data_IF_247782130422
#
_entry.id   IF_247782130422
#
_cell.length_a   1.000
_cell.length_b   1.000
_cell.length_c   1.000
_cell.angle_alpha   90.00
_cell.angle_beta   90.00
_cell.angle_gamma   90.00
#
_symmetry.space_group_name_H-M   'P 1'
#
loop_
_entity.id
_entity.type
_entity.pdbx_description
1 polymer ?
#
# COMPACT_ATOMS: atom_id res chain seq x y z
N UNK A 1 4.46 19.21 -7.72
CA UNK A 1 3.28 18.79 -7.10
C UNK A 1 3.11 17.23 -8.85
N UNK A 2 3.09 16.14 -7.87
CA UNK A 2 2.96 14.72 -8.40
C UNK A 2 1.32 15.08 -9.35
N UNK A 3 1.57 15.11 -11.37
CA UNK A 3 0.72 14.66 -11.92
C UNK A 3 -0.34 13.57 -10.95
N UNK A 4 -1.96 13.93 -10.53
CA UNK A 4 -3.04 13.54 -10.49
C UNK A 4 -3.23 11.88 -10.53
N UNK A 5 -2.02 10.93 -10.56
CA UNK A 5 -2.47 9.82 -11.44
C UNK A 5 -1.51 8.74 -10.16
N UNK A 6 -2.31 8.27 -9.15
CA UNK A 6 -2.02 7.38 -7.98
C UNK A 6 -1.03 6.40 -8.78
N UNK A 7 -0.91 5.81 -10.03
CA UNK A 7 -0.30 5.19 -10.45
C UNK A 7 1.37 5.79 -10.58
N UNK A 8 1.17 7.50 -11.43
CA UNK A 8 2.27 7.60 -11.51
C UNK A 8 3.61 7.95 -10.28
N UNK A 9 3.03 7.40 -9.11
CA UNK A 9 3.57 7.77 -7.75
C UNK A 9 4.06 6.42 -7.25
N UNK A 10 3.37 5.59 -7.49
CA UNK A 10 3.63 3.95 -7.13
C UNK A 10 4.47 3.25 -8.27
N UNK A 11 4.60 3.57 -9.22
CA UNK A 11 6.02 3.62 -10.21
C UNK A 11 6.74 4.21 -9.83
N UNK A 12 6.85 5.43 -9.84
CA UNK A 12 8.51 6.12 -9.64
C UNK A 12 9.09 5.80 -8.05
N UNK A 13 8.34 5.13 -7.15
CA UNK A 13 8.18 4.92 -6.02
C UNK A 13 9.00 3.29 -5.67
N UNK A 14 8.68 2.44 -6.66
CA UNK A 14 9.04 1.34 -7.81
C UNK A 14 10.36 1.23 -8.02
N UNK A 15 10.70 2.05 -8.93
CA UNK A 15 11.77 2.44 -9.49
C UNK A 15 12.83 3.11 -8.55
N UNK A 16 12.47 3.35 -7.45
CA UNK A 16 13.42 4.09 -6.56
C UNK A 16 13.87 2.81 -5.18
N UNK A 17 13.22 1.94 -5.09
CA UNK A 17 12.72 1.08 -4.41
C UNK A 17 14.16 -0.25 -5.29
N UNK A 18 14.30 -0.13 -6.44
CA UNK A 18 14.90 -1.36 -7.32
C UNK A 18 16.06 -0.53 -7.55
N UNK A 19 16.37 0.77 -6.99
CA UNK A 19 17.64 1.34 -7.06
C UNK A 19 18.21 1.01 -5.54
N UNK A 20 17.73 1.32 -4.82
CA UNK A 20 17.93 1.18 -3.29
C UNK A 20 18.44 -0.34 -3.17
N UNK A 21 17.77 -1.29 -3.58
CA UNK A 21 18.90 -2.61 -3.65
C UNK A 21 19.26 -3.24 -4.02
N UNK A 22 19.74 -2.46 -5.46
CA UNK A 22 20.89 -2.46 -6.47
C UNK A 22 21.87 -1.76 -5.82
N UNK A 23 21.96 -0.54 -4.84
CA UNK A 23 22.75 -0.11 -4.55
C UNK A 23 23.56 -0.43 -3.33
N UNK A 24 22.65 -2.13 -2.48
CA UNK A 24 22.70 -2.56 -1.80
C UNK A 24 22.50 -2.44 -0.75
N UNK A 25 21.47 -1.28 -0.02
CA UNK A 25 20.67 -0.98 0.73
C UNK A 25 19.85 -1.99 1.18
N UNK A 26 20.51 -2.59 2.61
CA UNK A 26 19.36 -4.00 3.02
C UNK A 26 18.22 -3.90 3.51
N UNK A 27 17.83 -2.25 4.02
CA UNK A 27 16.83 -1.96 4.47
C UNK A 27 16.51 -0.83 3.83
N UNK A 28 15.20 -0.79 2.93
CA UNK A 28 14.38 0.42 2.40
C UNK A 28 13.11 0.77 3.46
N UNK A 29 13.38 2.31 4.08
CA UNK A 29 11.60 2.72 4.43
C UNK A 29 10.86 3.31 3.58
N UNK A 30 9.48 2.78 3.60
CA UNK A 30 8.62 3.39 2.55
C UNK A 30 7.60 4.19 3.07
N UNK A 31 7.66 5.25 3.58
CA UNK A 31 6.58 6.67 4.35
C UNK A 31 5.46 6.81 3.60
N UNK A 32 4.07 6.80 3.68
CA UNK A 32 3.07 7.24 3.26
C UNK A 32 2.66 8.84 3.33
N UNK A 33 2.72 10.05 3.02
CA UNK A 33 2.77 11.09 3.52
C UNK A 33 0.83 11.75 3.29
N UNK A 34 0.28 11.29 4.25
CA UNK A 34 -1.25 11.72 4.40
C UNK A 34 -2.09 10.73 4.14
N UNK A 35 -3.17 10.97 4.42
CA UNK A 35 -4.58 9.78 4.69
C UNK A 35 -4.80 10.00 2.71
N UNK A 36 -4.84 8.76 2.24
CA UNK A 36 -5.49 8.77 0.74
C UNK A 36 -5.65 7.46 0.48
N UNK A 37 -5.35 6.93 -0.60
CA UNK A 37 -5.28 5.52 -1.16
C UNK A 37 -4.09 5.34 -1.44
N UNK A 38 -2.97 5.11 -0.39
CA UNK A 38 -1.84 5.02 -1.02
C UNK A 38 -0.98 4.10 0.26
N UNK A 39 -1.91 3.94 1.12
CA UNK A 39 -1.88 2.55 1.90
C UNK A 39 -1.90 1.69 1.39
N UNK A 40 -3.03 0.99 0.78
CA UNK A 40 -3.02 -0.27 -0.17
C UNK A 40 -1.64 -0.59 -1.24
N UNK A 41 -1.31 0.82 -1.66
CA UNK A 41 -0.41 1.22 -2.81
C UNK A 41 1.30 0.67 -2.18
N UNK A 42 1.39 1.11 -0.86
CA UNK A 42 2.52 1.00 0.28
C UNK A 42 2.57 -0.33 0.57
N UNK A 43 1.71 -1.28 1.22
CA UNK A 43 1.20 -2.53 1.50
C UNK A 43 1.77 -3.17 -0.02
N UNK A 44 1.63 -3.20 -1.07
CA UNK A 44 1.90 -3.76 -2.28
C UNK A 44 3.33 -3.67 -2.71
N UNK A 45 4.08 -2.33 -2.19
CA UNK A 45 5.51 -2.66 -2.27
C UNK A 45 6.16 -2.54 -1.33
N UNK A 46 5.95 -3.17 -0.06
CA UNK A 46 6.70 -3.51 0.66
C UNK A 46 6.35 -5.00 1.80
N UNK A 47 7.30 -5.38 1.73
CA UNK A 47 7.64 -6.94 2.26
C UNK A 47 6.94 -7.05 4.21
N UNK A 48 6.52 -5.94 4.70
CA UNK A 48 6.34 -5.28 5.95
C UNK A 48 5.60 -4.20 6.08
N UNK A 49 4.43 -4.58 6.40
CA UNK A 49 3.50 -3.14 6.81
C UNK A 49 3.51 -2.39 8.12
N UNK A 50 4.04 -1.65 8.34
CA UNK A 50 4.14 -0.90 9.78
C UNK A 50 2.85 0.07 10.19
N UNK A 51 2.04 0.19 11.22
CA UNK A 51 1.13 1.60 11.18
C UNK A 51 1.21 2.06 12.53
N UNK A 52 1.46 2.77 12.48
CA UNK A 52 2.31 4.09 13.41
C UNK A 52 1.21 4.66 14.16
N UNK A 53 0.30 4.83 15.44
CA UNK A 53 -0.70 5.23 16.00
C UNK A 53 -0.26 6.29 17.06
N UNK A 54 -0.76 6.85 17.76
CA UNK A 54 -1.02 8.13 18.78
C UNK A 54 -1.62 7.61 19.97
N UNK A 55 -0.88 7.80 21.33
CA UNK A 55 -1.88 7.08 22.62
C UNK A 55 -3.39 8.37 22.25
N UNK A 56 -4.40 8.00 23.06
CA UNK A 56 -5.43 8.44 23.30
C UNK A 56 -5.87 9.56 22.14
N UNK A 57 -5.76 9.43 20.89
CA UNK A 57 -6.49 10.30 19.90
C UNK A 57 -7.99 10.17 19.80
N UNK A 58 -8.72 9.95 20.16
CA UNK A 58 -10.09 9.64 20.55
C UNK A 58 -10.20 7.81 20.06
N UNK A 59 -11.12 7.66 19.69
CA UNK A 59 -12.29 6.59 18.81
C UNK A 59 -11.57 6.35 17.58
N UNK A 60 -10.25 5.70 17.83
CA UNK A 60 -9.30 6.03 16.70
C UNK A 60 -9.68 4.42 16.02
N UNK A 61 -10.33 3.81 16.56
CA UNK A 61 -11.04 1.81 16.33
C UNK A 61 -11.60 2.33 14.67
N UNK A 62 -12.72 3.75 14.89
CA UNK A 62 -12.90 3.86 13.86
C UNK A 62 -12.49 4.87 12.85
N UNK A 63 -11.28 5.74 13.61
CA UNK A 63 -10.92 6.44 12.51
C UNK A 63 -10.27 5.96 11.69
N UNK A 64 -9.42 4.45 12.50
CA UNK A 64 -8.51 3.90 11.09
C UNK A 64 -9.33 2.89 10.77
N UNK A 65 -9.32 3.04 8.48
CA UNK A 65 -10.34 2.50 8.30
C UNK A 65 -9.58 0.70 8.43
N UNK A 66 -10.70 -0.02 8.99
CA UNK A 66 -10.41 -1.70 8.86
C UNK A 66 -9.89 -1.93 7.88
N UNK A 67 -10.09 -1.90 7.25
CA UNK A 67 -9.19 -2.18 5.87
C UNK A 67 -7.66 -1.92 5.98
N UNK A 68 -6.94 -1.01 6.82
CA UNK A 68 -5.42 -0.48 7.02
C UNK A 68 -5.35 -1.40 8.25
N UNK A 69 -5.91 -1.72 9.34
CA UNK A 69 -5.45 -2.49 10.59
C UNK A 69 -5.68 -3.92 10.01
N UNK A 70 -6.55 -4.74 8.78
CA UNK A 70 -6.38 -5.81 8.20
C UNK A 70 -4.66 -5.76 7.96
N UNK A 71 -4.24 -5.16 7.20
CA UNK A 71 -2.69 -4.73 6.24
C UNK A 71 -1.93 -4.78 7.03
N UNK A 72 -2.12 -4.20 8.70
CA UNK A 72 -0.51 -4.26 9.40
C UNK A 72 -0.47 -5.44 9.68
N UNK A 73 1.16 -5.63 9.52
CA UNK A 73 1.91 -6.71 10.27
C UNK A 73 2.13 -6.65 11.74
N UNK A 74 2.33 -5.30 12.09
CA UNK A 74 2.84 -4.63 13.58
C UNK A 74 2.11 -3.41 13.53
N UNK A 75 1.73 -3.31 14.78
CA UNK A 75 0.58 -1.98 15.30
C UNK A 75 1.70 -0.91 16.09
N UNK A 76 2.72 0.04 15.52
CA UNK A 76 3.56 0.47 16.89
C UNK A 76 2.79 1.91 17.78
N UNK A 77 2.32 1.61 18.73
CA UNK A 77 1.80 3.20 19.72
C UNK A 77 2.79 3.80 20.29
N UNK A 78 3.55 5.29 18.96
CA UNK A 78 4.50 5.75 19.77
C UNK A 78 3.70 6.71 21.03
N UNK A 79 5.25 7.48 21.28
CA UNK A 79 4.83 8.60 22.62
C UNK A 79 4.32 7.77 23.67
N UNK A 80 4.57 6.75 24.35
CA UNK A 80 4.72 5.55 24.94
C UNK A 80 5.78 5.74 26.34
N UNK A 81 5.50 7.27 26.72
CA UNK A 81 6.81 7.95 27.61
C UNK A 81 5.89 9.19 28.42
N UNK A 82 6.43 9.43 29.61
CA UNK A 82 5.63 10.30 30.52
C UNK A 82 4.35 10.19 30.74
N UNK A 83 3.23 11.23 30.90
CA UNK A 83 2.11 10.99 31.60
C UNK A 83 1.02 10.32 30.10
N UNK A 84 1.87 10.25 29.24
CA UNK A 84 1.31 9.71 27.80
C UNK A 84 1.45 7.62 28.26
N UNK A 85 2.44 7.36 29.03
CA UNK A 85 2.58 5.77 28.81
C UNK A 85 1.75 5.07 29.37
N UNK A 86 0.76 5.60 30.25
CA UNK A 86 -0.70 4.80 30.46
C UNK A 86 -1.61 4.61 29.61
N UNK A 87 -2.31 5.52 28.84
CA UNK A 87 -2.83 5.46 27.70
C UNK A 87 -2.27 4.93 26.53
N UNK A 88 -0.95 5.12 26.34
CA UNK A 88 0.13 4.58 25.08
C UNK A 88 -0.28 2.89 25.26
N UNK A 89 -0.56 2.24 26.88
CA UNK A 89 -0.47 0.64 26.86
C UNK A 89 -2.27 0.49 27.21
N UNK A 90 -3.22 1.02 27.25
CA UNK A 90 -4.41 0.83 27.07
C UNK A 90 -4.52 0.93 25.58
N UNK A 91 -4.19 1.61 24.86
CA UNK A 91 -4.28 1.61 23.54
C UNK A 91 -3.64 0.82 22.51
N UNK A 92 -2.55 -0.61 23.03
CA UNK A 92 -1.75 -1.65 22.84
C UNK A 92 -2.92 -2.63 23.38
N UNK A 93 -3.36 -2.68 24.30
CA UNK A 93 -4.44 -3.59 25.15
C UNK A 93 -5.64 -3.50 23.95
N UNK A 94 -6.23 -2.40 23.70
CA UNK A 94 -7.09 -2.26 23.08
C UNK A 94 -7.28 -2.87 21.15
N UNK A 95 -5.85 -2.43 20.77
CA UNK A 95 -5.53 -2.91 19.33
C UNK A 95 -5.48 -4.70 19.66
N UNK A 96 -4.76 -4.77 20.59
CA UNK A 96 -4.61 -6.47 20.46
C UNK A 96 -5.30 -7.58 20.77
N UNK A 97 -6.37 -6.76 21.13
CA UNK A 97 -8.17 -7.53 21.80
C UNK A 97 -8.54 -6.88 20.11
N UNK A 98 -8.62 -6.52 19.11
CA UNK A 98 -8.86 -6.04 18.15
C UNK A 98 -8.24 -7.32 17.13
N UNK A 99 -6.71 -7.33 16.93
CA UNK A 99 -6.07 -8.34 16.20
C UNK A 99 -6.66 -9.41 16.11
N UNK A 100 -6.70 -10.23 17.71
CA UNK A 100 -7.68 -11.13 17.86
C UNK A 100 -8.68 -11.60 16.97
N UNK A 101 -9.20 -10.57 16.65
CA UNK A 101 -11.06 -10.92 16.11
C UNK A 101 -11.04 -11.03 14.84
N UNK A 102 -9.80 -10.20 14.12
CA UNK A 102 -9.36 -10.50 12.63
C UNK A 102 -8.88 -12.03 12.48
N UNK A 103 -9.59 -12.36 10.66
CA UNK A 103 -9.33 -13.51 10.33
C UNK A 103 -7.95 -13.74 10.23
N UNK A 104 -7.14 -14.81 10.80
CA UNK A 104 -5.99 -15.56 10.76
C UNK A 104 -5.38 -15.43 9.29
N UNK A 105 -4.07 -14.82 9.08
CA UNK A 105 -3.86 -14.47 7.89
C UNK A 105 -3.10 -15.57 8.05
N UNK A 106 -2.61 -16.55 7.01
CA UNK A 106 -1.74 -17.28 5.97
C UNK A 106 -0.49 -17.29 6.34
N UNK A 107 0.28 -16.02 6.34
CA UNK A 107 1.72 -15.54 6.32
C UNK A 107 1.75 -14.71 7.75
N UNK A 108 1.26 -15.22 8.86
CA UNK A 108 1.25 -14.90 10.28
C UNK A 108 1.28 -16.11 11.30
N UNK A 109 2.72 -16.02 11.88
CA UNK A 109 2.45 -16.91 13.16
C UNK A 109 1.75 -16.91 14.37
N UNK A 110 1.37 -17.41 15.05
CA UNK A 110 1.11 -17.08 16.32
C UNK A 110 1.53 -15.94 16.93
N UNK A 111 0.85 -15.22 17.62
CA UNK A 111 1.15 -14.13 17.95
C UNK A 111 1.04 -12.77 17.08
N UNK A 112 1.05 -12.99 15.41
CA UNK A 112 0.99 -11.50 14.64
C UNK A 112 -0.42 -11.61 14.02
N UNK A 113 -0.60 -10.48 13.82
CA UNK A 113 -0.18 -9.36 13.78
C UNK A 113 -0.42 -8.97 15.22
N UNK A 114 0.37 -7.91 15.49
CA UNK A 114 0.54 -7.53 17.22
C UNK A 114 1.06 -5.84 17.07
N UNK A 115 0.50 -5.46 18.35
CA UNK A 115 0.57 -4.13 18.90
C UNK A 115 1.77 -3.90 19.89
N UNK A 116 2.50 -2.73 19.79
CA UNK A 116 3.66 -2.30 20.56
C UNK A 116 3.60 -1.34 21.41
N UNK A 117 4.05 -0.69 22.11
CA UNK A 117 4.29 0.49 22.62
C UNK A 117 5.53 0.52 22.47
N UNK A 118 5.94 2.21 21.48
CA UNK A 118 7.21 2.33 21.22
C UNK A 118 7.42 3.99 21.70
N UNK A 119 8.71 5.11 21.96
CA UNK A 119 8.79 5.96 22.31
C UNK A 119 9.89 6.72 21.53
N UNK A 120 9.34 7.42 20.38
CA UNK A 120 10.84 7.86 19.09
C UNK A 120 11.64 9.12 19.97
N UNK A 121 10.95 9.47 21.24
CA UNK A 121 11.47 10.54 21.52
C UNK A 121 12.54 10.37 22.57
N UNK A 122 12.09 9.00 23.76
CA UNK A 122 12.85 8.53 24.91
C UNK A 122 13.62 7.10 24.26
N UNK A 123 13.60 6.77 22.76
CA UNK A 123 14.04 5.78 22.25
C UNK A 123 13.96 4.47 23.04
N UNK A 124 12.85 4.68 23.66
CA UNK A 124 12.27 3.32 24.43
C UNK A 124 11.42 2.15 23.27
N UNK A 125 11.38 0.99 23.38
CA UNK A 125 10.68 -0.55 22.46
C UNK A 125 11.19 -0.14 21.34
N UNK A 126 11.41 0.91 20.98
CA UNK A 126 11.90 0.66 19.19
C UNK A 126 13.13 -0.78 18.53
N UNK A 127 14.41 -0.99 19.90
CA UNK A 127 14.74 -2.47 19.78
C UNK A 127 14.03 -3.86 19.55
N UNK A 128 13.44 -3.54 20.46
CA UNK A 128 12.13 -4.83 20.78
C UNK A 128 11.33 -4.81 19.59
N UNK A 129 10.56 -3.69 18.78
CA UNK A 129 10.10 -3.42 17.54
C UNK A 129 10.49 -3.90 16.44
N UNK A 130 12.03 -3.71 16.70
CA UNK A 130 12.95 -4.32 15.04
C UNK A 130 13.11 -5.91 15.35
N UNK A 131 13.41 -5.99 16.69
CA UNK A 131 13.43 -7.61 16.84
C UNK A 131 11.85 -8.38 16.64
N UNK A 132 10.79 -7.66 17.11
CA UNK A 132 9.88 -8.56 16.44
C UNK A 132 9.50 -8.67 14.86
N UNK A 133 10.14 -7.22 13.99
CA UNK A 133 10.15 -7.35 12.53
C UNK A 133 11.09 -8.41 12.38
N UNK A 134 11.94 -8.80 12.40
CA UNK A 134 13.16 -9.91 11.98
C UNK A 134 12.66 -11.05 12.35
N UNK A 135 11.96 -11.23 13.59
CA UNK A 135 10.89 -12.78 13.90
C UNK A 135 10.24 -12.68 13.03
N UNK A 136 9.31 -11.93 12.33
CA UNK A 136 8.33 -12.09 11.66
C UNK A 136 8.81 -12.64 10.12
N UNK A 137 9.50 -11.56 9.97
CA UNK A 137 10.50 -11.93 8.33
C UNK A 137 11.10 -13.29 8.28
N UNK A 138 12.23 -13.57 9.24
CA UNK A 138 12.38 -15.02 9.44
C UNK A 138 11.35 -15.73 9.08
N UNK A 139 10.57 -15.83 10.30
CA UNK A 139 9.76 -17.20 9.58
C UNK A 139 9.10 -16.79 8.72
N UNK A 140 8.69 -16.14 7.79
CA UNK A 140 7.99 -16.02 6.62
C UNK A 140 8.94 -16.75 5.39
N UNK A 141 10.09 -16.20 5.61
CA UNK A 141 11.26 -16.63 4.97
C UNK A 141 11.02 -18.83 4.69
N UNK A 142 11.28 -18.86 6.25
CA UNK A 142 11.28 -20.12 6.46
C UNK A 142 10.46 -21.05 5.75
N UNK A 143 9.07 -20.53 6.38
CA UNK A 143 7.73 -20.93 5.51
C UNK A 143 7.14 -20.66 3.76
N UNK A 144 8.18 -19.99 3.26
CA UNK A 144 8.61 -19.91 1.53
C UNK A 144 7.33 -18.62 0.97
N UNK A 145 6.86 -17.66 2.59
CA UNK A 145 5.82 -16.62 2.52
C UNK A 145 6.27 -15.51 1.82
N UNK A 146 7.37 -14.96 2.17
CA UNK A 146 8.22 -14.15 1.77
C UNK A 146 8.78 -14.48 0.30
N UNK A 147 9.07 -15.41 -0.70
CA UNK A 147 9.23 -15.16 -2.22
C UNK A 147 7.85 -15.18 -2.44
N UNK A 148 7.00 -16.19 -2.19
CA UNK A 148 5.70 -15.93 -2.53
C UNK A 148 4.95 -14.47 -2.74
N UNK A 149 5.24 -14.05 -1.52
CA UNK A 149 4.19 -12.28 -1.52
C UNK A 149 5.05 -11.80 -2.64
N UNK A 150 6.48 -11.39 -2.42
CA UNK A 150 7.33 -10.61 -3.46
C UNK A 150 6.68 -10.96 -5.05
N UNK A 151 6.98 -12.66 -5.39
CA UNK A 151 6.40 -13.11 -6.48
C UNK A 151 4.89 -12.24 -7.21
N UNK A 152 3.96 -12.27 -6.24
CA UNK A 152 2.35 -12.01 -6.56
C UNK A 152 2.66 -10.44 -6.52
N UNK A 153 3.21 -9.59 -6.03
CA UNK A 153 3.31 -8.43 -5.79
C UNK A 153 3.95 -8.07 -7.34
N UNK A 154 5.42 -8.56 -7.47
CA UNK A 154 5.59 -8.55 -8.67
C UNK A 154 4.70 -8.61 -10.45
N UNK A 155 3.76 -9.54 -10.48
CA UNK A 155 3.04 -10.02 -11.16
C UNK A 155 1.70 -8.72 -10.64
N UNK A 156 1.30 -8.27 -10.04
CA UNK A 156 0.57 -7.30 -9.89
C UNK A 156 1.24 -6.11 -10.59
N UNK A 157 2.09 -5.95 -10.61
CA UNK A 157 2.67 -4.61 -10.93
C UNK A 157 3.04 -4.28 -12.17
N UNK A 158 3.20 -5.78 -12.79
CA UNK A 158 3.48 -6.15 -14.47
C UNK A 158 1.96 -5.88 -15.12
N UNK A 159 0.82 -6.14 -14.63
CA UNK A 159 -0.57 -5.78 -15.15
C UNK A 159 -0.69 -4.74 -14.87
N UNK A 160 -0.51 -4.11 -14.10
CA UNK A 160 -0.34 -2.48 -13.42
C UNK A 160 0.06 -1.53 -15.21
N UNK A 161 1.48 -1.99 -14.84
CA UNK A 161 2.02 -1.37 -15.61
C UNK A 161 1.76 -1.11 -17.37
N UNK A 162 1.20 -2.73 -17.65
CA UNK A 162 -0.08 -3.09 -18.71
C UNK A 162 -1.04 -2.15 -19.10
N UNK A 163 -1.42 -2.23 -18.09
CA UNK A 163 -2.71 -1.34 -18.16
C UNK A 163 -2.56 -0.02 -17.80
N UNK A 164 -1.59 0.96 -17.97
CA UNK A 164 -1.29 2.61 -17.75
C UNK A 164 -0.39 2.59 -18.76
N UNK A 165 0.56 1.37 -19.47
CA UNK A 165 0.57 1.37 -20.80
C UNK A 165 -0.35 1.68 -22.40
N UNK A 166 -1.20 0.87 -21.74
CA UNK A 166 -2.80 0.60 -22.73
C UNK A 166 -2.98 1.96 -22.46
N UNK A 167 -3.59 2.80 -21.25
CA UNK A 167 -4.06 3.72 -21.04
C UNK A 167 -3.57 5.39 -21.64
N UNK A 168 -2.15 5.11 -21.25
CA UNK A 168 -1.10 6.11 -21.81
C UNK A 168 -0.74 6.25 -23.51
N UNK A 169 -0.98 5.35 -23.97
CA UNK A 169 -0.94 5.10 -25.49
C UNK A 169 -2.37 5.69 -26.16
N UNK A 170 -3.66 6.10 -25.47
CA UNK A 170 -4.69 6.59 -25.86
C UNK A 170 -4.39 8.43 -26.04
N UNK A 171 -3.44 8.73 -25.17
CA UNK A 171 -2.85 10.20 -25.08
C UNK A 171 -2.00 10.30 -26.23
N UNK A 172 -1.56 9.53 -27.03
CA UNK A 172 -0.88 9.92 -28.09
C UNK A 172 -1.25 9.77 -29.96
N UNK A 173 -0.55 10.88 -30.47
CA UNK A 173 -0.98 10.54 -31.81
C UNK A 173 -1.25 8.83 -32.22
N UNK A 174 -1.77 8.56 -33.59
CA UNK A 174 -2.75 9.09 -33.92
C UNK A 174 -4.12 9.09 -32.72
N UNK A 175 -3.63 8.13 -31.96
CA UNK A 175 -5.15 7.56 -30.67
C UNK A 175 -5.70 8.33 -30.03
N UNK A 176 -5.10 9.95 -29.80
CA UNK A 176 -5.78 10.84 -29.29
C UNK A 176 -6.43 11.52 -30.06
N UNK A 177 -6.06 12.03 -31.21
CA UNK A 177 -6.96 12.79 -32.19
C UNK A 177 -8.07 11.84 -32.26
N UNK A 178 -7.88 10.47 -32.84
CA UNK A 178 -9.05 9.77 -32.87
C UNK A 178 -10.14 9.53 -31.75
N UNK A 179 -9.78 9.68 -30.09
CA UNK A 179 -10.27 10.09 -29.56
C UNK A 179 -11.16 11.52 -29.55
N UNK A 180 -10.52 12.80 -29.87
CA UNK A 180 -11.34 13.05 -30.07
C UNK A 180 -12.19 13.54 -30.91
N UNK A 181 -12.09 13.03 -31.78
CA UNK A 181 -13.12 12.72 -33.06
C UNK A 181 -14.38 12.22 -32.83
N UNK A 182 -14.23 11.08 -32.30
CA UNK A 182 -15.35 9.76 -31.22
C UNK A 182 -16.04 10.60 -30.06
N UNK A 183 -15.11 11.51 -29.80
CA UNK A 183 -15.96 12.07 -28.83
C UNK A 183 -16.79 13.21 -28.79
N UNK A 184 -16.34 14.30 -30.13
CA UNK A 184 -16.95 15.29 -30.70
C UNK A 184 -18.53 14.82 -31.53
N UNK A 185 -18.38 13.48 -32.01
CA UNK A 185 -19.43 12.59 -32.74
C UNK A 185 -20.37 12.26 -32.02
N UNK A 186 -20.20 11.57 -30.14
CA UNK A 186 -21.01 11.16 -29.44
C UNK A 186 -21.22 12.58 -28.82
N UNK A 187 -20.59 13.68 -28.39
CA UNK A 187 -21.26 14.72 -27.76
C UNK A 187 -22.78 15.52 -28.67
N UNK A 188 -22.06 15.25 -29.92
CA UNK A 188 -23.72 15.86 -30.93
C UNK A 188 -24.65 14.36 -30.88
N UNK A 189 -24.67 13.39 -30.31
CA UNK A 189 -25.52 12.04 -30.60
C UNK A 189 -25.60 11.77 -31.77
N UNK A 190 -24.57 12.06 -32.70
CA UNK A 190 -24.53 11.32 -33.89
C UNK A 190 -23.59 9.92 -33.88
N UNK A 191 -23.51 9.51 -32.52
CA UNK A 191 -23.09 7.97 -32.38
C UNK A 191 -23.07 7.92 -31.12
N UNK A 192 -23.34 6.38 -30.56
CA UNK A 192 -23.88 5.88 -29.08
C UNK A 192 -22.43 5.86 -28.80
N UNK A 193 -22.03 6.15 -27.49
CA UNK A 193 -20.71 5.59 -26.59
C UNK A 193 -20.23 4.55 -26.86
N UNK A 194 -20.48 3.31 -26.76
CA UNK A 194 -20.41 2.39 -27.03
C UNK A 194 -19.93 1.62 -28.11
N UNK A 195 -20.80 1.91 -29.22
CA UNK A 195 -20.31 2.27 -30.37
C UNK A 195 -18.90 2.93 -31.10
N UNK A 196 -18.95 3.81 -30.50
CA UNK A 196 -17.40 4.65 -30.83
C UNK A 196 -16.22 3.93 -29.69
N UNK A 197 -16.88 3.57 -28.37
CA UNK A 197 -15.41 2.67 -28.21
C UNK A 197 -14.97 1.59 -29.01
N UNK A 198 -15.81 0.65 -29.27
CA UNK A 198 -15.71 -0.24 -30.27
C UNK A 198 -15.06 -0.24 -31.47
N UNK A 199 -15.58 1.11 -31.82
CA UNK A 199 -14.64 1.45 -33.50
C UNK A 199 -13.38 1.89 -32.94
N UNK A 200 -13.28 2.54 -31.85
CA UNK A 200 -11.95 3.15 -31.90
C UNK A 200 -10.50 1.47 -30.93
N UNK A 201 -11.61 0.92 -30.33
CA UNK A 201 -10.45 -0.42 -30.14
C UNK A 201 -10.52 -1.33 -31.61
N UNK A 202 -11.00 -1.32 -32.34
CA UNK A 202 -11.05 -1.96 -33.37
C UNK A 202 -9.79 -1.03 -34.23
N UNK A 203 -10.10 0.04 -34.50
CA UNK A 203 -8.98 1.03 -35.06
C UNK A 203 -7.67 0.65 -34.44
N UNK A 204 -7.73 0.33 -32.96
CA UNK A 204 -5.94 -0.09 -32.11
C UNK A 204 -5.58 -1.07 -32.43
N UNK A 205 -6.46 -1.94 -33.31
CA UNK A 205 -6.19 -3.46 -33.76
C UNK A 205 -6.18 -4.33 -32.23
N UNK A 206 -7.39 -4.02 -31.82
CA UNK A 206 -7.64 -4.62 -29.74
C UNK A 206 -8.92 -5.66 -30.41
N UNK A 207 -9.55 -5.45 -31.25
CA UNK A 207 -11.07 -6.16 -31.48
C UNK A 207 -10.88 -7.80 -31.51
#
# INVERSE_FOLDING_TARGET
>A
PSQTQLGGVARRTREALALCEAAGFDVVLVETVGVGQSETVVAQLSDLFLLLLAPAGGDELQGVKRGIMEMADLILVNKADGDLKPAARRTVSDYAGALQLLRRRPQDPTGFPKALPVSALAEEGLAEAWREMQTLISWRKAQGHWDRTRATQSCHWFEEEVRQGLLSALLREPQKGLMASFSDRVSRGEIPPDTAADEMLRLMGRA
#
